data_IF_984919835461
#
_entry.id   IF_984919835461
#
_cell.length_a   1.000
_cell.length_b   1.000
_cell.length_c   1.000
_cell.angle_alpha   90.00
_cell.angle_beta   90.00
_cell.angle_gamma   90.00
#
_symmetry.space_group_name_H-M   'P 1'
#
loop_
_entity.id
_entity.type
_entity.pdbx_description
1 polymer ?
#
# COMPACT_ATOMS: atom_id res chain seq x y z
N UNK A 1 20.35 12.72 0.07
CA UNK A 1 18.93 13.26 0.42
C UNK A 1 18.12 12.65 1.53
N UNK A 2 18.22 13.23 2.14
CA UNK A 2 17.15 12.67 2.72
C UNK A 2 15.73 12.42 2.40
N UNK A 3 14.89 11.57 2.29
CA UNK A 3 13.52 11.09 1.79
C UNK A 3 12.65 11.85 2.89
N UNK A 4 11.50 12.83 2.28
CA UNK A 4 10.57 13.35 3.14
C UNK A 4 10.01 12.11 3.49
N UNK A 5 9.48 12.91 5.02
CA UNK A 5 8.59 12.23 5.69
C UNK A 5 7.91 11.17 4.93
N UNK A 6 7.04 10.38 4.67
CA UNK A 6 5.88 9.71 4.04
C UNK A 6 4.50 9.79 5.15
N UNK A 7 3.13 10.63 4.47
CA UNK A 7 2.17 10.36 5.11
C UNK A 7 1.92 9.21 6.34
N UNK A 8 2.23 8.17 6.02
CA UNK A 8 2.53 6.65 7.12
C UNK A 8 3.77 7.18 8.48
N UNK A 9 4.45 7.50 7.86
CA UNK A 9 5.31 8.18 8.58
C UNK A 9 5.15 8.74 9.57
N UNK A 10 4.67 10.32 9.31
CA UNK A 10 3.54 11.51 10.22
C UNK A 10 2.88 10.73 10.68
N UNK A 11 1.43 9.91 10.54
CA UNK A 11 0.42 9.45 11.11
C UNK A 11 1.09 8.74 12.55
N UNK A 12 2.58 8.05 12.11
CA UNK A 12 2.38 6.43 13.18
C UNK A 12 3.18 7.95 14.46
N UNK A 13 3.27 9.03 14.38
CA UNK A 13 4.10 9.65 15.46
C UNK A 13 4.78 9.27 16.38
N UNK A 14 5.07 9.80 17.45
CA UNK A 14 5.66 9.87 18.25
C UNK A 14 5.05 8.38 19.43
N UNK A 15 4.52 7.41 18.69
CA UNK A 15 3.94 6.70 19.18
C UNK A 15 4.84 6.02 19.59
N UNK A 16 4.93 5.51 20.76
CA UNK A 16 5.58 4.25 21.36
C UNK A 16 6.36 3.17 21.04
N UNK A 17 7.88 3.36 21.00
CA UNK A 17 8.50 2.45 19.90
C UNK A 17 7.85 1.04 20.21
N UNK A 18 7.13 0.76 18.60
CA UNK A 18 6.48 -0.20 18.38
C UNK A 18 6.95 -1.88 19.61
N UNK A 19 6.28 -2.54 20.01
CA UNK A 19 6.58 -4.07 20.91
C UNK A 19 7.34 -4.45 19.27
N UNK A 20 8.78 -4.48 19.59
CA UNK A 20 9.34 -5.50 18.50
C UNK A 20 9.12 -6.55 17.99
N UNK A 21 7.50 -7.21 18.71
CA UNK A 21 7.14 -8.22 17.70
C UNK A 21 5.68 -7.73 16.58
N UNK A 22 5.51 -6.30 16.99
CA UNK A 22 4.01 -6.04 16.86
C UNK A 22 4.25 -5.71 15.06
N UNK A 23 3.93 -5.72 13.87
CA UNK A 23 4.00 -5.14 12.43
C UNK A 23 3.02 -3.59 12.60
N UNK A 24 3.15 -2.88 11.85
CA UNK A 24 2.58 -1.74 11.46
C UNK A 24 1.85 -2.11 10.66
N UNK A 25 0.12 -1.81 11.18
CA UNK A 25 -0.84 -1.90 10.24
C UNK A 25 -1.71 -0.47 10.38
N UNK A 26 -2.63 0.32 8.96
CA UNK A 26 -3.01 1.08 8.61
C UNK A 26 -3.91 1.08 8.11
N UNK A 27 -5.06 1.71 8.11
CA UNK A 27 -6.62 1.80 7.55
C UNK A 27 -6.44 3.43 6.78
N UNK A 28 -7.28 3.31 5.72
CA UNK A 28 -7.15 4.66 4.96
C UNK A 28 -8.30 4.34 4.35
N UNK A 29 -9.17 6.23 4.08
CA UNK A 29 -10.57 5.91 2.77
C UNK A 29 -10.39 5.57 1.78
N UNK A 30 -11.17 5.05 0.93
CA UNK A 30 -10.97 5.01 -0.49
C UNK A 30 -10.51 6.27 -1.44
N UNK A 31 -11.34 7.36 -0.99
CA UNK A 31 -11.05 8.35 -1.29
C UNK A 31 -9.70 8.97 -1.76
N UNK A 32 -8.47 8.50 -1.49
CA UNK A 32 -7.08 8.48 -1.88
C UNK A 32 -7.07 7.57 -3.33
N UNK A 33 -8.33 7.11 -3.79
CA UNK A 33 -8.14 6.45 -5.50
C UNK A 33 -9.31 7.08 -6.03
N UNK A 34 -8.66 7.10 -7.58
CA UNK A 34 -9.80 7.61 -7.99
C UNK A 34 -10.76 6.97 -8.12
N UNK A 35 -12.46 7.23 -8.46
CA UNK A 35 -13.75 6.37 -8.45
C UNK A 35 -13.25 4.73 -8.99
N UNK A 36 -13.04 5.63 -10.40
CA UNK A 36 -13.07 4.84 -11.31
C UNK A 36 -11.78 3.41 -10.98
N UNK A 37 -11.03 3.73 -10.76
CA UNK A 37 -9.67 2.94 -9.99
C UNK A 37 -10.26 2.05 -8.62
N UNK A 38 -10.85 2.59 -7.96
CA UNK A 38 -11.24 1.77 -6.68
C UNK A 38 -12.35 0.79 -7.38
N UNK A 39 -13.47 0.95 -8.25
CA UNK A 39 -14.36 0.04 -8.48
C UNK A 39 -13.61 -0.90 -9.34
N UNK A 40 -12.05 -1.03 -10.53
CA UNK A 40 -11.64 -1.73 -10.95
C UNK A 40 -10.71 -2.51 -9.97
N UNK A 41 -10.14 -1.52 -8.76
CA UNK A 41 -9.71 -2.83 -7.66
C UNK A 41 -10.33 -3.72 -7.14
N UNK A 42 -11.60 -2.86 -6.78
CA UNK A 42 -12.73 -4.03 -6.14
C UNK A 42 -12.87 -5.67 -6.83
N UNK A 43 -12.51 -5.55 -8.46
CA UNK A 43 -12.82 -6.85 -8.75
C UNK A 43 -11.53 -7.31 -9.25
N UNK A 44 -10.29 -6.40 -9.45
CA UNK A 44 -9.00 -6.66 -9.42
C UNK A 44 -8.91 -7.88 -8.52
N UNK A 45 -8.45 -7.68 -7.39
CA UNK A 45 -8.69 -8.19 -6.22
C UNK A 45 -9.13 -9.38 -5.86
N UNK A 46 -10.02 -10.04 -6.77
CA UNK A 46 -10.61 -11.44 -6.37
C UNK A 46 -9.34 -12.21 -7.86
N UNK A 47 -9.22 -11.52 -8.41
CA UNK A 47 -8.27 -12.17 -9.37
C UNK A 47 -6.91 -12.43 -9.47
N UNK A 48 -6.33 -11.66 -8.79
CA UNK A 48 -5.20 -10.82 -9.41
C UNK A 48 -3.87 -12.41 -8.63
N UNK A 49 -3.03 -12.17 -9.73
CA UNK A 49 -1.85 -13.71 -9.09
C UNK A 49 -0.76 -12.51 -8.81
N UNK A 50 -0.91 -12.72 -7.32
CA UNK A 50 -0.27 -11.88 -6.27
C UNK A 50 1.17 -12.29 -6.58
N UNK A 51 1.60 -13.38 -6.45
CA UNK A 51 3.07 -14.41 -6.62
C UNK A 51 4.35 -13.67 -6.26
N UNK A 52 4.11 -12.54 -7.35
CA UNK A 52 5.19 -11.95 -7.79
C UNK A 52 5.20 -10.35 -7.54
N UNK A 53 4.50 -10.22 -6.80
CA UNK A 53 3.95 -8.44 -6.48
C UNK A 53 4.28 -7.50 -5.19
N UNK A 54 4.69 -9.13 -4.36
CA UNK A 54 5.39 -8.24 -3.16
C UNK A 54 4.14 -8.18 -2.07
N UNK A 55 2.98 -8.62 -2.25
CA UNK A 55 1.67 -8.06 -1.64
C UNK A 55 1.22 -9.73 -1.94
N UNK A 56 0.43 -9.84 -0.65
CA UNK A 56 -1.20 -10.48 -0.93
C UNK A 56 -2.31 -9.55 -0.75
N UNK A 57 -3.33 -9.64 -1.59
CA UNK A 57 -4.36 -8.67 -1.74
C UNK A 57 -5.64 -9.84 -0.79
N UNK A 58 -6.52 -9.33 -0.60
CA UNK A 58 -7.80 -9.69 0.58
C UNK A 58 -9.47 -8.89 0.29
N UNK A 59 -10.20 -9.10 0.13
CA UNK A 59 -11.78 -8.31 0.25
C UNK A 59 -11.86 -8.88 2.13
N UNK A 60 -12.95 -7.67 2.37
CA UNK A 60 -13.47 -7.23 3.91
C UNK A 60 -15.06 -7.43 3.05
N UNK A 61 -15.66 -8.43 3.27
CA UNK A 61 -16.73 -8.00 2.26
C UNK A 61 -18.25 -7.25 3.39
N UNK A 62 -17.84 -7.13 4.27
CA UNK A 62 -19.04 -6.19 5.14
C UNK A 62 -18.70 -4.55 5.59
N UNK A 63 -17.79 -4.22 5.20
CA UNK A 63 -16.91 -2.64 4.91
C UNK A 63 -16.80 -2.72 3.39
N UNK A 64 -17.15 -3.24 2.37
CA UNK A 64 -16.56 -3.29 0.87
C UNK A 64 -15.06 -2.94 1.00
N UNK A 65 -14.06 -3.03 1.94
CA UNK A 65 -12.77 -3.07 2.28
C UNK A 65 -11.91 -3.82 1.42
N UNK A 66 -10.90 -3.22 0.96
CA UNK A 66 -9.62 -4.27 0.59
C UNK A 66 -8.41 -3.98 1.44
N UNK A 67 -7.42 -4.92 1.64
CA UNK A 67 -6.78 -5.38 2.60
C UNK A 67 -5.55 -5.80 1.63
N UNK A 68 -4.31 -5.76 2.36
CA UNK A 68 -3.12 -5.85 1.18
C UNK A 68 -2.22 -6.06 2.43
N UNK A 69 -1.39 -6.90 2.61
CA UNK A 69 -0.35 -7.71 3.22
C UNK A 69 1.29 -7.62 2.44
N UNK A 70 1.74 -6.65 3.10
CA UNK A 70 2.94 -6.07 2.38
C UNK A 70 4.02 -7.00 2.64
N UNK A 71 4.84 -7.42 1.52
CA UNK A 71 5.98 -8.30 1.94
C UNK A 71 7.36 -7.60 2.12
N UNK A 72 8.77 -8.40 2.43
CA UNK A 72 9.83 -7.80 2.00
C UNK A 72 10.07 -6.13 2.21
N UNK A 73 9.30 -5.24 3.27
CA UNK A 73 9.35 -3.77 3.09
C UNK A 73 10.69 -3.74 4.21
N UNK A 74 11.20 -2.16 4.06
CA UNK A 74 11.11 -1.38 3.16
C UNK A 74 10.94 -1.46 1.69
N UNK A 75 10.21 -1.01 0.55
CA UNK A 75 10.21 -1.45 -0.73
C UNK A 75 11.01 0.06 -0.98
N UNK A 76 12.00 -0.11 -1.41
CA UNK A 76 13.29 0.70 -1.64
C UNK A 76 14.49 -0.42 -2.70
N UNK A 77 14.81 1.03 -3.61
CA UNK A 77 15.90 0.15 -4.67
C UNK A 77 17.20 -0.48 -4.06
N UNK A 78 17.66 0.22 -2.49
CA UNK A 78 18.58 -0.64 -1.83
C UNK A 78 17.97 -2.31 -1.18
N UNK A 79 16.59 -1.79 -1.16
CA UNK A 79 16.21 -3.46 -0.25
C UNK A 79 15.91 -4.54 -1.23
N UNK A 80 15.42 -4.22 -2.15
CA UNK A 80 15.03 -5.23 -3.56
C UNK A 80 16.32 -5.40 -3.78
N UNK A 81 17.05 -4.46 -4.16
CA UNK A 81 17.96 -4.98 -4.75
C UNK A 81 18.77 -5.94 -3.92
N UNK A 82 18.70 -5.67 -2.71
CA UNK A 82 19.99 -6.60 -2.02
C UNK A 82 19.13 -8.04 -1.81
N UNK A 83 18.18 -8.29 -1.55
CA UNK A 83 17.45 -9.29 -1.10
C UNK A 83 16.89 -10.04 -2.46
N UNK A 84 16.31 -9.68 -3.29
CA UNK A 84 15.66 -9.73 -4.33
C UNK A 84 16.16 -9.70 -6.07
N UNK A 85 17.53 -8.91 -6.04
CA UNK A 85 18.11 -8.37 -7.17
C UNK A 85 17.19 -7.92 -8.22
N UNK A 86 16.16 -7.17 -8.09
CA UNK A 86 15.89 -6.18 -8.88
C UNK A 86 15.32 -4.50 -8.03
N UNK A 87 15.27 -3.44 -8.85
CA UNK A 87 14.88 -2.07 -8.25
C UNK A 87 13.50 -1.98 -8.58
N UNK A 88 12.88 -0.79 -7.56
CA UNK A 88 11.67 -0.13 -7.12
C UNK A 88 10.59 -0.27 -8.58
N UNK A 89 11.33 -0.11 -9.66
CA UNK A 89 10.90 0.55 -10.89
C UNK A 89 10.25 -1.10 -11.60
N UNK A 90 11.28 -1.71 -11.33
CA UNK A 90 11.10 -3.38 -11.78
C UNK A 90 9.73 -4.07 -11.07
N UNK A 91 9.15 -3.35 -9.66
CA UNK A 91 8.32 -4.31 -8.83
C UNK A 91 7.25 -3.58 -9.30
N UNK A 92 7.09 -1.96 -9.71
CA UNK A 92 6.09 -1.22 -9.52
C UNK A 92 5.66 -1.70 -10.75
N UNK A 93 6.78 -2.26 -12.04
CA UNK A 93 6.05 -2.26 -13.76
C UNK A 93 5.50 -3.61 -13.38
N UNK A 94 5.53 -4.61 -12.62
CA UNK A 94 4.84 -5.75 -12.64
C UNK A 94 3.57 -5.70 -11.72
N UNK A 95 3.17 -5.12 -10.88
CA UNK A 95 2.20 -4.61 -10.49
C UNK A 95 1.15 -3.70 -11.65
N UNK A 96 2.13 -3.37 -12.11
CA UNK A 96 1.32 -2.59 -13.34
C UNK A 96 0.87 -3.17 -14.09
N UNK A 97 1.34 -4.41 -15.01
CA UNK A 97 1.57 -5.35 -15.80
C UNK A 97 0.02 -6.31 -15.07
N UNK A 98 -0.37 -6.64 -13.71
CA UNK A 98 -1.32 -7.61 -13.48
C UNK A 98 -2.86 -6.21 -13.50
N UNK A 99 -2.51 -5.26 -13.56
CA UNK A 99 -3.54 -4.62 -13.87
C UNK A 99 -3.74 -3.28 -12.62
N UNK A 100 -2.75 -3.65 -11.40
CA UNK A 100 -3.39 -2.52 -10.50
C UNK A 100 -2.47 -0.88 -10.92
N UNK A 101 -3.84 -0.04 -10.87
CA UNK A 101 -3.62 1.38 -10.96
C UNK A 101 -2.19 2.20 -10.28
N UNK A 102 -1.89 3.49 -11.53
CA UNK A 102 -0.99 4.04 -11.22
C UNK A 102 -0.89 4.70 -9.51
N UNK A 103 -1.86 5.22 -9.04
CA UNK A 103 -2.35 5.40 -7.43
C UNK A 103 -2.36 4.25 -6.39
N UNK A 104 -2.50 3.28 -6.45
CA UNK A 104 -2.93 2.09 -6.12
C UNK A 104 -1.13 1.44 -5.78
N UNK A 105 -0.34 1.18 -6.77
CA UNK A 105 0.81 1.20 -6.70
C UNK A 105 1.91 2.41 -6.06
N UNK A 106 1.16 3.52 -5.95
CA UNK A 106 1.44 5.02 -5.59
C UNK A 106 1.09 4.66 -4.05
N UNK A 107 0.61 4.54 -3.30
CA UNK A 107 -0.10 4.24 -2.30
C UNK A 107 0.58 3.00 -1.29
N UNK A 108 0.39 2.01 -1.70
CA UNK A 108 1.22 0.73 -1.43
C UNK A 108 2.57 0.57 -1.30
N UNK A 109 3.29 1.69 -2.77
CA UNK A 109 5.03 1.77 -2.76
C UNK A 109 5.03 3.02 -1.19
N UNK A 110 4.00 3.84 -0.98
CA UNK A 110 4.34 5.02 0.48
C UNK A 110 3.93 3.36 1.36
N UNK A 111 3.11 3.14 1.78
CA UNK A 111 2.94 2.19 2.68
C UNK A 111 4.22 1.26 2.90
N UNK A 112 4.76 0.88 2.14
CA UNK A 112 5.72 -0.07 2.12
C UNK A 112 7.12 0.44 2.27
N UNK A 113 7.39 1.12 1.86
CA UNK A 113 8.68 2.43 2.38
C UNK A 113 8.54 3.15 3.89
N UNK A 114 7.15 3.12 4.62
CA UNK A 114 7.36 2.85 6.08
C UNK A 114 7.14 2.19 6.66
N UNK A 115 7.14 1.11 6.22
CA UNK A 115 7.34 -0.46 7.10
C UNK A 115 5.86 -0.73 7.80
N UNK A 116 4.79 0.12 6.99
CA UNK A 116 3.37 -0.70 7.32
C UNK A 116 3.25 -2.20 6.27
N UNK A 117 2.82 -3.40 7.28
CA UNK A 117 2.91 -4.95 6.59
C UNK A 117 1.27 -5.16 6.39
N UNK A 118 0.18 -4.50 6.87
CA UNK A 118 -1.04 -4.22 6.47
C UNK A 118 -1.65 -3.50 6.50
N UNK A 119 -2.29 -3.01 5.15
CA UNK A 119 -3.00 -1.81 4.45
C UNK A 119 -4.47 -1.98 4.57
N UNK A 120 -5.08 -1.44 4.88
CA UNK A 120 -6.35 -1.43 4.79
C UNK A 120 -7.18 -0.13 3.98
N UNK A 121 -7.51 -0.59 2.84
CA UNK A 121 -8.37 0.54 1.92
C UNK A 121 -9.83 0.50 2.33
N UNK A 122 -10.70 1.21 2.85
CA UNK A 122 -12.21 0.86 3.63
C UNK A 122 -12.75 2.51 2.88
N UNK A 123 -13.97 2.35 2.24
CA UNK A 123 -15.03 3.59 1.93
C UNK A 123 -15.41 4.34 3.12
N UNK A 124 -15.64 3.65 4.06
CA UNK A 124 -16.11 3.88 5.90
C UNK A 124 -15.05 4.55 6.54
N UNK A 125 -13.53 4.77 6.32
CA UNK A 125 -12.50 5.28 7.03
C UNK A 125 -12.20 6.48 6.95
N UNK A 126 -11.20 7.34 7.53
CA UNK A 126 -11.13 8.34 7.58
C UNK A 126 -9.83 8.54 6.57
N UNK A 127 -9.73 9.56 6.08
CA UNK A 127 -8.76 10.35 4.98
C UNK A 127 -7.58 10.18 5.54
N UNK A 128 -6.17 10.01 4.93
CA UNK A 128 -4.64 10.16 5.87
C UNK A 128 -4.33 11.16 5.25
N UNK A 129 -3.67 12.71 6.24
CA UNK A 129 -3.37 13.77 5.52
C UNK A 129 -2.05 13.38 5.32
N UNK A 130 -1.92 14.18 3.94
CA UNK A 130 -0.88 13.93 2.80
C UNK A 130 -0.78 13.02 1.84
N UNK A 131 -1.67 12.29 1.71
CA UNK A 131 -2.37 11.45 0.53
C UNK A 131 -2.79 12.52 -0.08
N UNK A 132 -3.09 12.49 -1.23
CA UNK A 132 -3.87 13.15 -2.41
C UNK A 132 -5.28 12.66 -2.32
N UNK A 133 -6.47 13.71 -2.36
CA UNK A 133 -7.91 13.43 -2.25
C UNK A 133 -8.19 13.22 -3.69
N UNK A 134 -9.06 12.48 -4.12
CA UNK A 134 -9.59 12.66 -5.67
C UNK A 134 -11.22 12.91 -5.32
N UNK A 135 -12.04 13.61 -6.20
CA UNK A 135 -13.10 14.04 -6.05
C UNK A 135 -14.26 12.42 -6.60
N UNK A 136 -15.28 12.40 -5.89
CA UNK A 136 -15.85 11.38 -6.40
C UNK A 136 -17.32 12.28 -7.58
#
# INVERSE_FOLDING_TARGET
>A
MAQSPTPFNIAAGDQSVPHPCCSQAFEIASAHLPEEDWEELQVLVETADTAQLQFECFTLPDSDAIGFKLLSTPWSDQHLGHYWGYELSTLQALQAAEGFSEETIRVLTLAAQAEVRLLVIDPNSNVLDGLPLFDC
#
